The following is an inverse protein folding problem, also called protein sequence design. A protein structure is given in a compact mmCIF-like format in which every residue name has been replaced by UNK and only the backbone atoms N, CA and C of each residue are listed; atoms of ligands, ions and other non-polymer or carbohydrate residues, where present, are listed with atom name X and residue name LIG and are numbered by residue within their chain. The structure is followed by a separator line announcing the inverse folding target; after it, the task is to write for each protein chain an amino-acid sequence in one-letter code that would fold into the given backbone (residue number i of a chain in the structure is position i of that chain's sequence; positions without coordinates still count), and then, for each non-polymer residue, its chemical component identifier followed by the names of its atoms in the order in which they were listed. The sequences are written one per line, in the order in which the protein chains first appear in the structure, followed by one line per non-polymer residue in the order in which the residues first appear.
data_IF_087629602952
#
_entry.id   IF_087629602952
#
_cell.length_a   1.000
_cell.length_b   1.000
_cell.length_c   1.000
_cell.angle_alpha   90.00
_cell.angle_beta   90.00
_cell.angle_gamma   90.00
#
_symmetry.space_group_name_H-M   'P 1'
#
loop_
_entity.id
_entity.type
_entity.pdbx_description
1 polymer ?
#
# COMPACT_ATOMS: atom_id res chain seq x y z
N UNK A 1 1.20 19.24 18.39
CA UNK A 1 2.38 18.88 17.62
C UNK A 1 2.40 19.69 16.32
N UNK A 2 3.67 21.02 16.25
CA UNK A 2 3.95 21.80 15.02
C UNK A 2 4.10 20.44 13.82
N UNK A 3 3.41 20.66 12.82
CA UNK A 3 3.80 19.14 11.83
C UNK A 3 4.70 20.19 10.76
N UNK A 4 5.40 19.83 10.52
CA UNK A 4 6.27 19.70 9.60
C UNK A 4 5.80 19.77 8.03
N UNK A 5 6.00 20.91 7.01
CA UNK A 5 5.19 21.24 5.92
C UNK A 5 7.15 20.70 4.98
N UNK A 6 6.35 19.67 3.73
CA UNK A 6 7.55 19.25 2.74
C UNK A 6 8.09 20.64 1.80
N UNK A 7 9.49 19.90 1.60
CA UNK A 7 10.14 21.21 0.27
C UNK A 7 9.12 21.79 -0.86
N UNK A 8 7.75 20.91 -1.09
CA UNK A 8 7.47 21.10 -2.25
C UNK A 8 5.61 21.52 -1.50
N UNK A 9 5.70 21.55 -0.35
CA UNK A 9 4.11 22.06 0.50
C UNK A 9 3.27 21.35 0.80
N UNK A 10 3.92 19.81 0.22
CA UNK A 10 3.08 18.65 0.83
C UNK A 10 3.72 18.25 2.31
N UNK A 11 2.88 18.02 2.60
CA UNK A 11 3.16 16.93 3.69
C UNK A 11 3.04 15.22 3.39
N UNK A 12 3.64 14.61 3.90
CA UNK A 12 3.64 13.24 3.94
C UNK A 12 4.04 12.49 5.19
N UNK A 13 3.29 11.79 4.95
CA UNK A 13 3.00 10.20 6.13
C UNK A 13 3.76 9.21 5.81
N UNK A 14 4.67 8.00 6.44
CA UNK A 14 4.99 7.35 5.86
C UNK A 14 4.51 6.34 7.34
N UNK A 15 3.91 5.02 6.31
CA UNK A 15 3.28 3.99 7.48
C UNK A 15 3.81 2.87 6.76
N UNK A 16 5.00 2.03 7.76
CA UNK A 16 4.88 0.73 7.54
C UNK A 16 3.51 -0.14 8.32
N UNK A 17 3.89 -1.10 7.95
CA UNK A 17 2.94 -2.60 8.27
C UNK A 17 2.31 -3.05 7.00
N UNK A 18 1.38 -4.17 7.24
CA UNK A 18 0.72 -4.84 6.36
C UNK A 18 -0.99 -5.00 6.85
N UNK A 19 -1.55 -4.39 5.90
CA UNK A 19 -3.15 -4.51 5.94
C UNK A 19 -3.73 -6.07 5.58
N UNK A 20 -4.35 -6.52 6.98
CA UNK A 20 -4.74 -8.23 6.70
C UNK A 20 -6.43 -7.63 6.09
N UNK A 21 -7.00 -8.44 5.00
CA UNK A 21 -7.91 -8.45 4.44
C UNK A 21 -8.46 -9.94 4.18
N UNK A 22 -9.81 -10.28 3.91
CA UNK A 22 -10.93 -11.34 3.71
C UNK A 22 -10.08 -12.32 2.23
N UNK A 23 -9.54 -13.52 2.11
CA UNK A 23 -9.01 -14.11 0.83
C UNK A 23 -9.90 -14.17 -0.42
N UNK A 24 -11.18 -13.61 -0.04
CA UNK A 24 -12.37 -13.72 -1.33
C UNK A 24 -12.01 -12.11 -1.61
N UNK A 25 -10.91 -11.36 -1.41
CA UNK A 25 -10.97 -9.92 -2.16
C UNK A 25 -9.72 -9.64 -2.94
N UNK A 26 -10.08 -9.61 -4.04
CA UNK A 26 -9.05 -9.46 -5.34
C UNK A 26 -8.25 -8.26 -5.01
N UNK A 27 -7.30 -8.18 -5.51
CA UNK A 27 -5.92 -7.40 -5.37
C UNK A 27 -6.87 -5.84 -6.08
N UNK A 28 -7.65 -5.76 -7.07
CA UNK A 28 -8.29 -5.02 -7.71
C UNK A 28 -9.22 -4.14 -6.84
N UNK A 29 -10.02 -4.94 -6.59
CA UNK A 29 -11.06 -4.73 -5.35
C UNK A 29 -10.24 -4.12 -4.60
N UNK A 30 -9.56 -4.32 -3.86
CA UNK A 30 -8.53 -3.51 -2.63
C UNK A 30 -7.98 -2.88 -3.25
N UNK A 31 -7.10 -2.54 -4.15
CA UNK A 31 -7.21 -1.09 -4.71
C UNK A 31 -7.81 0.19 -5.28
N UNK A 32 -9.31 -0.35 -5.21
CA UNK A 32 -10.44 0.82 -5.82
C UNK A 32 -11.10 1.05 -4.13
N UNK A 33 -11.35 0.29 -3.11
CA UNK A 33 -11.64 1.00 -1.69
C UNK A 33 -10.30 1.54 -1.40
N UNK A 34 -9.09 1.28 -1.47
CA UNK A 34 -8.30 1.88 -0.69
C UNK A 34 -8.25 3.82 -1.16
N UNK A 35 -7.52 3.09 -2.68
CA UNK A 35 -7.54 4.79 -3.57
C UNK A 35 -8.80 5.24 -3.50
N UNK A 36 -10.32 5.04 -3.25
CA UNK A 36 -11.17 6.03 -3.36
C UNK A 36 -11.89 6.37 -1.79
N UNK A 37 -10.63 5.44 -0.66
CA UNK A 37 -10.75 6.07 0.55
C UNK A 37 -9.76 7.93 0.86
N UNK A 38 -8.53 7.21 0.15
CA UNK A 38 -7.60 8.32 -0.25
C UNK A 38 -8.35 9.62 -0.88
N UNK A 39 -8.72 9.81 -1.90
CA UNK A 39 -8.76 10.73 -3.04
C UNK A 39 -10.35 11.19 -2.33
N UNK A 40 -11.45 10.61 -1.55
CA UNK A 40 -12.07 10.85 -0.60
C UNK A 40 -12.00 11.98 0.04
N UNK A 41 -10.56 11.55 1.07
CA UNK A 41 -10.21 12.49 1.41
C UNK A 41 -9.37 13.86 1.20
N UNK A 42 -9.15 14.14 -0.27
CA UNK A 42 -8.41 14.76 -1.16
C UNK A 42 -7.10 14.82 -0.99
N UNK A 43 -6.61 13.49 -0.61
CA UNK A 43 -5.22 12.93 -0.80
C UNK A 43 -4.81 12.82 -1.86
N UNK A 44 -3.56 12.25 -1.71
CA UNK A 44 -2.81 11.80 -3.10
C UNK A 44 -1.86 10.56 -2.53
N UNK A 45 -2.31 9.54 -3.53
CA UNK A 45 -1.21 8.63 -3.46
C UNK A 45 0.03 8.34 -4.58
N UNK A 46 0.67 8.63 -4.11
CA UNK A 46 2.35 8.16 -5.06
C UNK A 46 2.93 6.86 -4.10
N UNK A 47 2.19 5.78 -4.87
CA UNK A 47 2.73 4.38 -4.59
C UNK A 47 2.20 3.02 -5.37
N UNK A 48 2.92 2.26 -5.01
CA UNK A 48 2.56 0.95 -5.16
C UNK A 48 2.06 -0.46 -4.63
N UNK A 49 1.39 -1.07 -4.79
CA UNK A 49 0.65 -2.14 -3.99
C UNK A 49 1.35 -3.55 -4.70
N UNK A 50 2.00 -4.07 -3.26
CA UNK A 50 2.32 -5.92 -3.60
C UNK A 50 1.43 -6.48 -3.06
N UNK A 51 1.44 -7.49 -3.45
CA UNK A 51 0.61 -8.78 -2.54
C UNK A 51 1.50 -9.62 -2.10
N UNK A 52 0.91 -10.27 -0.88
CA UNK A 52 1.99 -11.41 0.19
C UNK A 52 0.96 -12.25 0.37
N UNK A 53 2.03 -13.46 -0.18
CA UNK A 53 0.93 -14.83 0.00
C UNK A 53 1.85 -15.89 0.38
N UNK A 54 2.09 -16.24 1.48
CA UNK A 54 2.63 -17.13 2.18
C UNK A 54 3.96 -16.76 2.81
N UNK A 55 4.05 -14.95 3.17
CA UNK A 55 5.30 -14.31 3.41
C UNK A 55 5.96 -13.59 2.26
N UNK A 56 5.84 -14.56 1.08
CA UNK A 56 6.74 -14.04 -0.42
C UNK A 56 6.17 -12.73 -1.11
N UNK A 57 6.25 -11.83 -1.39
CA UNK A 57 6.18 -11.31 -2.01
C UNK A 57 5.67 -11.84 -3.60
N UNK A 58 4.44 -11.26 -4.37
CA UNK A 58 3.68 -11.89 -5.30
C UNK A 58 4.29 -10.78 -6.99
N UNK A 59 4.98 -11.61 -7.68
CA UNK A 59 5.54 -10.96 -8.44
C UNK A 59 4.23 -10.47 -9.62
N UNK A 60 4.46 -10.17 -11.28
CA UNK A 60 3.77 -9.33 -12.14
C UNK A 60 2.78 -11.02 -12.94
N UNK A 61 3.73 -11.89 -12.49
CA UNK A 61 3.67 -12.98 -13.72
C UNK A 61 3.12 -14.13 -12.51
N UNK A 62 2.86 -13.55 -11.25
CA UNK A 62 2.08 -14.64 -10.52
C UNK A 62 3.07 -15.78 -9.47
N UNK A 63 4.71 -15.46 -9.84
CA UNK A 63 5.21 -16.17 -9.72
C UNK A 63 5.84 -15.26 -8.18
N UNK A 64 6.32 -16.74 -7.07
CA UNK A 64 6.64 -16.19 -5.66
C UNK A 64 7.79 -15.23 -5.42
N UNK A 65 8.10 -14.12 -5.56
CA UNK A 65 9.58 -13.52 -5.59
C UNK A 65 10.23 -13.66 -4.07
N UNK A 66 10.82 -12.41 -3.44
CA UNK A 66 11.87 -12.25 -2.18
C UNK A 66 10.59 -12.43 -1.40
N UNK A 67 11.06 -13.10 -0.11
CA UNK A 67 10.44 -13.13 1.39
C UNK A 67 10.14 -11.77 1.89
N UNK A 68 8.70 -11.54 2.67
CA UNK A 68 8.69 -9.92 2.51
C UNK A 68 9.09 -9.45 4.10
N UNK A 69 9.73 -10.42 4.57
CA UNK A 69 9.84 -10.02 6.18
C UNK A 69 11.60 -10.39 6.37
N UNK A 70 12.29 -10.89 4.85
CA UNK A 70 13.76 -11.07 4.86
C UNK A 70 14.36 -9.39 5.19
N UNK A 71 15.36 -9.17 6.01
CA UNK A 71 15.86 -7.81 6.65
C UNK A 71 17.03 -8.04 5.29
#
# INVERSE_FOLDING_TARGET
MKEAVGQDGARKIYIQGAVEVSLDLTKDKFWNIFIGFIEGNNWLFDGKIREIIDGHYINEDGTKGRHAFDD
#
